data_IF_561083880822
#
_entry.id   IF_561083880822
#
_cell.length_a   1.000
_cell.length_b   1.000
_cell.length_c   1.000
_cell.angle_alpha   90.00
_cell.angle_beta   90.00
_cell.angle_gamma   90.00
#
_symmetry.space_group_name_H-M   'P 1'
#
loop_
_entity.id
_entity.type
_entity.pdbx_description
1 polymer ?
#
# COMPACT_ATOMS: atom_id res chain seq x y z
N UNK A 1 -6.98 -0.83 5.79
CA UNK A 1 -7.86 0.15 5.20
C UNK A 1 -9.30 -1.46 5.61
N UNK A 2 -10.68 -0.23 5.08
CA UNK A 2 -11.76 -0.98 5.35
C UNK A 2 -12.81 -1.20 4.44
N UNK A 3 -13.17 -1.80 3.79
CA UNK A 3 -14.24 -2.18 3.06
C UNK A 3 -16.13 -1.98 3.69
N UNK A 4 -16.69 -0.74 2.91
CA UNK A 4 -18.17 -0.64 3.36
C UNK A 4 -19.57 -1.47 2.85
N UNK A 5 -19.92 -2.82 3.21
CA UNK A 5 -21.14 -3.07 2.34
C UNK A 5 -22.49 -2.94 3.15
N UNK A 6 -23.53 -3.18 2.35
CA UNK A 6 -24.50 -2.56 3.15
C UNK A 6 -24.97 -4.28 3.49
N UNK A 7 -25.88 -3.94 4.33
CA UNK A 7 -26.40 -5.27 5.06
C UNK A 7 -28.28 -5.22 4.94
N UNK A 8 -28.66 -4.25 6.14
CA UNK A 8 -29.88 -4.77 5.98
C UNK A 8 -30.20 -2.67 5.56
N UNK A 9 -31.20 -2.92 4.51
CA UNK A 9 -31.47 -1.44 5.13
C UNK A 9 -31.86 -0.65 5.54
N UNK A 10 -31.33 0.57 5.65
CA UNK A 10 -31.82 1.51 6.90
C UNK A 10 -31.16 1.05 8.55
N UNK A 11 -30.26 -0.10 8.08
CA UNK A 11 -29.48 -0.59 9.62
C UNK A 11 -28.38 -0.02 9.64
N UNK A 12 -28.00 1.05 8.64
CA UNK A 12 -26.31 1.17 8.71
C UNK A 12 -25.67 0.35 7.75
N UNK A 13 -24.23 1.19 7.48
CA UNK A 13 -23.02 0.35 6.42
C UNK A 13 -22.44 -0.70 7.46
N UNK A 14 -21.91 -2.14 7.01
CA UNK A 14 -20.98 -2.92 7.84
C UNK A 14 -19.40 -2.81 7.48
N UNK A 15 -18.78 -3.08 8.01
CA UNK A 15 -17.24 -2.70 7.45
C UNK A 15 -16.71 -4.43 7.79
N UNK A 16 -16.32 -4.73 6.87
CA UNK A 16 -15.19 -5.51 6.41
C UNK A 16 -13.62 -5.72 6.35
N UNK A 17 -12.65 -5.87 7.03
CA UNK A 17 -11.34 -5.84 7.42
C UNK A 17 -10.80 -6.86 6.64
N UNK A 18 -10.16 -6.77 4.70
CA UNK A 18 -9.30 -7.18 4.20
C UNK A 18 -8.21 -7.88 4.77
N UNK A 19 -8.02 -9.51 5.13
CA UNK A 19 -6.33 -9.88 5.79
C UNK A 19 -6.05 -10.41 5.02
N UNK A 20 -4.51 -10.39 4.96
CA UNK A 20 -3.51 -11.39 4.13
C UNK A 20 -3.54 -12.44 4.30
N UNK A 21 -3.49 -12.92 5.67
CA UNK A 21 -4.05 -14.31 5.97
C UNK A 21 -5.12 -15.20 5.89
N UNK A 22 -6.29 -14.65 5.30
CA UNK A 22 -8.09 -14.40 5.37
C UNK A 22 -8.02 -16.10 5.52
N UNK A 23 -7.06 -16.98 5.12
CA UNK A 23 -7.25 -18.58 5.14
C UNK A 23 -7.36 -19.16 6.44
N UNK A 24 -6.19 -18.40 7.31
CA UNK A 24 -5.69 -19.11 8.48
C UNK A 24 -6.32 -18.17 9.71
N UNK A 25 -6.52 -16.80 8.83
CA UNK A 25 -6.43 -15.51 9.64
C UNK A 25 -7.84 -15.58 10.69
N UNK A 26 -8.49 -16.55 11.17
CA UNK A 26 -9.85 -16.76 12.12
C UNK A 26 -9.54 -16.19 13.45
N UNK A 27 -10.68 -15.40 13.80
CA UNK A 27 -10.45 -14.78 15.07
C UNK A 27 -9.90 -13.68 15.02
N UNK A 28 -8.36 -13.96 16.23
CA UNK A 28 -7.25 -12.82 16.61
C UNK A 28 -5.89 -12.83 16.34
N UNK A 29 -6.04 -13.82 14.88
CA UNK A 29 -4.53 -13.65 14.06
C UNK A 29 -4.70 -13.04 12.58
N UNK A 30 -6.00 -12.47 12.90
CA UNK A 30 -5.99 -11.32 11.35
C UNK A 30 -5.07 -10.52 10.96
N UNK A 31 -4.03 -10.28 10.01
CA UNK A 31 -3.09 -9.41 9.72
C UNK A 31 -3.89 -8.41 8.65
N UNK A 32 -3.60 -7.35 8.77
CA UNK A 32 -4.04 -6.48 7.70
C UNK A 32 -3.84 -6.65 6.19
N UNK A 33 -4.59 -6.69 4.96
CA UNK A 33 -4.44 -6.19 3.81
C UNK A 33 -3.36 -5.62 3.37
N UNK A 34 -2.05 -6.05 2.59
CA UNK A 34 -0.87 -5.38 1.84
C UNK A 34 -1.33 -4.93 0.44
N UNK A 35 -1.40 -3.12 0.63
CA UNK A 35 -1.87 -3.49 -0.86
C UNK A 35 -0.37 -2.08 -1.44
N UNK A 36 0.75 -2.48 -0.99
CA UNK A 36 1.90 -1.57 -1.36
C UNK A 36 2.99 -2.77 -1.50
N UNK A 37 3.25 -2.89 -2.51
CA UNK A 37 4.43 -4.05 -2.97
C UNK A 37 5.68 -3.32 -3.58
N UNK A 38 6.68 -3.86 -3.04
CA UNK A 38 8.43 -3.64 -3.23
C UNK A 38 8.35 -3.41 -5.10
N UNK A 39 7.80 -3.38 -6.26
CA UNK A 39 7.64 -3.64 -7.26
C UNK A 39 6.26 -2.44 -7.89
N UNK A 40 5.59 -1.88 -6.71
CA UNK A 40 5.21 -0.57 -7.03
C UNK A 40 6.01 0.68 -6.96
N UNK A 41 6.93 0.17 -5.64
CA UNK A 41 8.45 1.41 -5.17
C UNK A 41 9.24 1.72 -6.67
N UNK A 42 9.29 0.16 -7.41
CA UNK A 42 10.32 0.35 -8.47
C UNK A 42 9.70 1.38 -9.36
N UNK A 43 8.11 0.76 -9.94
CA UNK A 43 8.04 1.33 -11.05
C UNK A 43 7.80 3.41 -10.59
N UNK A 44 7.57 3.39 -9.58
CA UNK A 44 7.54 4.60 -9.07
C UNK A 44 9.18 5.37 -8.99
N UNK A 45 9.96 4.65 -8.79
CA UNK A 45 11.42 5.45 -8.37
C UNK A 45 11.66 5.34 -10.37
N UNK A 46 11.13 4.71 -11.56
CA UNK A 46 11.21 4.64 -12.97
C UNK A 46 10.47 5.96 -13.03
N UNK A 47 9.58 6.87 -12.77
CA UNK A 47 9.04 8.15 -12.88
C UNK A 47 9.98 9.54 -12.26
N UNK A 48 10.66 9.03 -11.10
CA UNK A 48 11.51 9.87 -10.70
C UNK A 48 13.25 10.27 -11.75
N UNK A 49 13.00 9.20 -12.10
CA UNK A 49 14.36 9.22 -12.55
C UNK A 49 13.74 10.08 -14.55
N UNK A 50 12.57 9.49 -15.18
CA UNK A 50 12.16 10.20 -16.26
C UNK A 50 12.23 12.07 -15.93
N UNK A 51 11.29 12.66 -14.09
CA UNK A 51 11.40 13.66 -14.04
C UNK A 51 12.71 14.44 -13.86
N UNK A 52 13.80 13.63 -13.41
CA UNK A 52 14.86 14.23 -13.30
C UNK A 52 15.61 14.44 -14.33
N UNK A 53 15.60 13.95 -15.82
CA UNK A 53 16.16 13.76 -16.62
C UNK A 53 15.20 14.93 -17.83
N UNK A 54 13.95 15.23 -16.98
CA UNK A 54 13.02 16.10 -18.05
C UNK A 54 13.62 17.42 -17.48
N UNK A 55 14.63 17.38 -16.55
CA UNK A 55 15.18 18.79 -15.53
C UNK A 55 14.04 19.63 -14.49
N UNK A 56 12.77 18.43 -14.40
CA UNK A 56 11.87 18.79 -13.42
C UNK A 56 12.57 18.53 -11.84
N UNK A 57 13.71 19.15 -11.02
CA UNK A 57 13.69 18.79 -10.22
C UNK A 57 13.21 19.08 -9.19
N UNK A 58 12.64 19.88 -8.69
CA UNK A 58 11.68 20.62 -7.43
C UNK A 58 10.97 19.04 -7.12
N UNK A 59 9.79 18.80 -8.46
CA UNK A 59 8.97 17.50 -8.42
C UNK A 59 9.73 16.21 -8.48
N UNK A 60 11.06 15.87 -9.00
CA UNK A 60 11.39 14.51 -8.62
C UNK A 60 12.00 14.74 -7.20
N UNK A 61 12.43 15.68 -6.49
CA UNK A 61 12.80 15.88 -4.87
C UNK A 61 11.65 15.04 -4.82
N UNK A 62 10.37 16.07 -4.54
CA UNK A 62 9.07 15.41 -4.05
C UNK A 62 8.59 14.15 -3.85
N UNK A 63 9.01 13.51 -4.99
CA UNK A 63 8.32 12.65 -5.61
C UNK A 63 9.58 11.30 -4.81
N UNK A 64 10.80 11.79 -4.70
CA UNK A 64 11.72 10.61 -4.09
C UNK A 64 11.86 10.83 -2.76
N UNK A 65 11.57 11.62 -2.28
CA UNK A 65 10.89 12.53 -0.90
C UNK A 65 9.53 10.79 -0.42
N UNK A 66 8.99 11.32 -0.64
CA UNK A 66 7.20 10.04 -1.19
C UNK A 66 7.93 8.94 -1.04
N UNK A 67 9.00 8.88 -1.95
CA UNK A 67 8.81 6.99 -1.94
C UNK A 67 9.76 6.60 -0.49
N UNK A 68 10.89 7.51 -0.36
CA UNK A 68 11.42 6.90 0.71
C UNK A 68 10.54 7.13 2.06
N UNK A 69 9.62 7.84 2.26
CA UNK A 69 8.63 7.42 2.85
C UNK A 69 7.57 6.33 3.09
N UNK A 70 7.94 5.93 2.09
CA UNK A 70 7.20 4.35 1.75
C UNK A 70 7.61 3.66 1.95
N UNK A 71 8.96 3.39 2.16
CA UNK A 71 9.92 2.22 2.51
C UNK A 71 9.30 1.56 3.66
N UNK A 72 9.34 2.35 4.99
CA UNK A 72 9.12 1.71 6.03
C UNK A 72 7.43 1.24 6.10
N UNK A 73 6.78 1.26 5.30
CA UNK A 73 5.19 0.84 5.28
C UNK A 73 5.42 -0.50 4.91
N UNK A 74 6.18 -1.06 3.87
CA UNK A 74 6.27 -2.10 3.10
C UNK A 74 6.01 -3.45 4.59
N UNK A 75 5.78 -4.13 3.60
CA UNK A 75 5.17 -5.44 4.40
C UNK A 75 6.04 -6.48 3.64
N UNK A 76 7.10 -6.98 3.87
CA UNK A 76 8.38 -7.74 2.80
C UNK A 76 8.08 -8.99 3.22
N UNK A 77 8.15 -10.35 2.24
CA UNK A 77 8.34 -11.43 2.79
C UNK A 77 9.32 -12.73 3.15
N UNK A 78 10.41 -11.93 2.32
CA UNK A 78 11.66 -12.30 2.86
C UNK A 78 13.14 -11.11 3.45
N UNK A 79 13.90 -11.88 3.54
CA UNK A 79 15.54 -10.99 3.79
C UNK A 79 16.04 -10.29 2.87
N UNK A 80 15.94 -10.93 1.44
CA UNK A 80 16.21 -10.29 0.53
C UNK A 80 15.25 -8.62 -0.12
N UNK A 81 14.45 -9.51 0.28
CA UNK A 81 13.56 -8.04 -0.43
C UNK A 81 13.53 -6.89 0.71
#
# INVERSE_FOLDING_TARGET
SRATYEGLPSAGPNFVYRLRNWQDGGGRSGLPAVNLQLSDLATRLQTCYHLTTSGKFNEAVEKLRQLLLSVPLLIVDSKQE
#
